data_IF_323412390456
#
_entry.id   IF_323412390456
#
_cell.length_a   1.000
_cell.length_b   1.000
_cell.length_c   1.000
_cell.angle_alpha   90.00
_cell.angle_beta   90.00
_cell.angle_gamma   90.00
#
_symmetry.space_group_name_H-M   'P 1'
#
loop_
_entity.id
_entity.type
_entity.pdbx_description
1 polymer ?
#
# COMPACT_ATOMS: atom_id res chain seq x y z
N UNK A 1 -1.93 18.03 16.72
CA UNK A 1 -0.51 17.45 17.17
C UNK A 1 0.50 16.86 15.94
N UNK A 2 1.66 17.67 15.94
CA UNK A 2 2.34 16.58 14.72
C UNK A 2 3.17 14.97 15.41
N UNK A 3 2.69 14.48 14.24
CA UNK A 3 3.64 13.21 14.49
C UNK A 3 5.09 13.47 14.75
N UNK A 4 5.84 14.44 14.50
CA UNK A 4 6.72 15.06 14.54
C UNK A 4 7.24 15.12 16.15
N UNK A 5 6.14 15.28 16.91
CA UNK A 5 6.59 15.09 19.06
C UNK A 5 6.47 13.92 19.41
N UNK A 6 6.22 12.84 18.85
CA UNK A 6 6.54 11.91 19.17
C UNK A 6 7.38 10.99 19.35
N UNK A 7 8.33 11.34 18.38
CA UNK A 7 9.44 10.26 18.13
C UNK A 7 10.42 10.63 18.75
N UNK A 8 10.72 11.91 19.04
CA UNK A 8 11.46 12.87 20.60
C UNK A 8 11.04 12.29 21.35
N UNK A 9 10.63 11.59 22.30
CA UNK A 9 10.70 10.74 23.61
C UNK A 9 10.64 9.65 23.62
N UNK A 10 11.18 8.83 23.18
CA UNK A 10 11.38 7.13 23.26
C UNK A 10 13.24 7.18 23.84
N UNK A 11 13.88 8.35 23.69
CA UNK A 11 15.38 8.31 23.95
C UNK A 11 15.71 8.36 25.26
N UNK A 12 14.75 7.77 26.50
CA UNK A 12 15.33 7.82 27.83
C UNK A 12 15.13 5.78 28.38
N UNK A 13 16.55 4.85 28.20
CA UNK A 13 16.44 4.81 28.94
C UNK A 13 17.65 3.56 28.15
N UNK A 14 18.94 4.16 28.57
CA UNK A 14 20.21 3.31 28.48
C UNK A 14 21.19 3.67 29.39
N UNK A 15 22.04 3.73 30.59
CA UNK A 15 22.49 4.40 31.23
C UNK A 15 23.58 3.82 32.55
N UNK A 16 24.09 2.96 32.69
CA UNK A 16 25.31 2.02 33.50
C UNK A 16 24.87 2.09 34.90
N UNK A 17 25.29 0.45 35.32
CA UNK A 17 26.02 0.09 36.11
C UNK A 17 26.07 -1.30 35.79
N UNK A 18 27.19 -1.60 35.87
CA UNK A 18 27.95 -3.12 36.20
C UNK A 18 29.32 -3.27 36.73
N UNK A 19 29.65 -4.11 37.74
CA UNK A 19 31.20 -4.16 38.24
C UNK A 19 31.40 -5.29 37.31
N UNK A 20 32.91 -5.62 37.38
CA UNK A 20 33.76 -6.57 36.90
C UNK A 20 33.79 -7.46 37.94
N UNK A 21 34.65 -8.67 37.99
CA UNK A 21 35.73 -9.32 38.61
C UNK A 21 36.04 -10.91 37.89
N UNK A 22 37.09 -11.01 37.76
CA UNK A 22 38.03 -12.02 37.35
C UNK A 22 38.04 -13.64 37.20
N UNK A 23 38.85 -14.30 36.56
CA UNK A 23 39.56 -15.28 36.41
C UNK A 23 40.55 -15.87 36.75
N UNK A 24 40.48 -16.82 36.91
CA UNK A 24 42.79 -17.34 36.82
C UNK A 24 42.72 -18.34 36.51
N UNK A 25 43.14 -19.17 35.71
CA UNK A 25 43.90 -20.32 35.62
C UNK A 25 45.06 -20.90 36.18
N UNK A 26 45.37 -22.15 35.49
CA UNK A 26 46.21 -22.87 36.26
C UNK A 26 46.16 -23.84 37.07
N UNK A 27 46.35 -25.49 37.15
CA UNK A 27 47.61 -26.55 36.36
C UNK A 27 47.16 -27.82 36.58
N UNK A 28 47.59 -28.72 35.69
CA UNK A 28 48.12 -29.76 35.91
C UNK A 28 47.89 -31.34 37.00
N UNK A 29 47.55 -32.18 37.04
CA UNK A 29 48.51 -33.34 37.38
C UNK A 29 47.88 -34.60 37.35
N UNK A 30 48.64 -35.60 36.68
CA UNK A 30 48.33 -37.14 36.32
C UNK A 30 49.01 -38.04 36.76
N UNK A 31 48.44 -38.79 37.82
CA UNK A 31 48.55 -40.23 37.20
C UNK A 31 47.61 -41.24 37.95
N UNK A 32 47.52 -42.58 37.09
CA UNK A 32 47.25 -44.09 37.44
C UNK A 32 46.47 -45.08 38.32
N UNK A 33 46.17 -45.92 37.56
CA UNK A 33 45.71 -47.36 37.57
C UNK A 33 44.14 -47.98 38.51
N UNK A 34 43.54 -49.02 37.70
CA UNK A 34 43.16 -50.14 38.03
C UNK A 34 42.00 -50.57 38.03
N UNK A 35 41.85 -51.66 37.32
CA UNK A 35 41.22 -52.84 37.41
C UNK A 35 39.37 -53.24 37.51
N UNK A 36 38.91 -53.59 36.23
CA UNK A 36 37.85 -54.11 36.95
C UNK A 36 36.48 -54.37 37.60
N UNK A 37 35.36 -53.99 37.17
CA UNK A 37 34.28 -55.10 36.99
C UNK A 37 32.86 -55.60 36.01
N UNK A 38 32.76 -56.58 35.49
CA UNK A 38 31.45 -56.73 35.02
C UNK A 38 30.46 -56.14 34.95
N UNK A 39 29.50 -55.91 34.24
CA UNK A 39 27.79 -55.90 34.26
C UNK A 39 27.24 -55.62 33.26
N UNK A 40 26.97 -56.83 32.13
CA UNK A 40 25.89 -56.43 31.27
C UNK A 40 24.36 -55.80 31.41
N UNK A 41 24.61 -54.27 31.16
CA UNK A 41 22.72 -54.53 31.16
C UNK A 41 23.24 -53.08 30.26
N UNK A 42 22.40 -52.51 29.46
CA UNK A 42 21.16 -52.82 28.88
C UNK A 42 20.99 -51.96 27.67
N UNK A 43 20.40 -52.51 26.35
CA UNK A 43 19.68 -51.43 25.15
C UNK A 43 18.82 -50.68 26.14
N UNK A 44 19.52 -49.02 25.71
CA UNK A 44 18.53 -48.03 26.18
C UNK A 44 17.38 -48.44 25.10
N UNK A 45 16.25 -48.94 25.78
CA UNK A 45 14.49 -49.39 25.27
C UNK A 45 14.02 -47.69 25.44
N UNK A 46 13.97 -46.92 24.83
CA UNK A 46 12.94 -45.81 24.57
C UNK A 46 11.98 -46.33 25.42
N UNK A 47 11.58 -45.25 26.24
CA UNK A 47 10.35 -45.12 27.04
C UNK A 47 8.90 -45.57 26.46
N UNK A 48 8.51 -46.71 25.80
CA UNK A 48 7.58 -46.52 25.59
C UNK A 48 6.64 -46.58 26.94
N UNK A 49 5.42 -45.67 27.37
CA UNK A 49 4.42 -45.50 27.70
C UNK A 49 3.47 -46.46 27.31
N UNK A 50 3.04 -47.50 28.18
CA UNK A 50 1.90 -48.07 27.72
C UNK A 50 0.31 -47.30 27.57
N UNK A 51 0.15 -47.35 26.16
CA UNK A 51 -1.46 -47.00 25.94
C UNK A 51 -2.23 -47.35 27.04
N UNK A 52 -2.95 -46.25 28.38
CA UNK A 52 -4.20 -46.87 29.04
C UNK A 52 -5.43 -47.14 27.92
N UNK A 53 -6.27 -47.88 28.10
CA UNK A 53 -7.23 -48.36 26.82
C UNK A 53 -8.53 -47.67 27.25
N UNK A 54 -8.73 -46.49 27.80
CA UNK A 54 -9.64 -45.42 27.78
C UNK A 54 -9.45 -44.25 27.50
N UNK A 55 -9.35 -44.09 26.45
CA UNK A 55 -9.61 -42.90 25.56
C UNK A 55 -8.41 -43.03 24.12
N UNK A 56 -8.89 -43.62 23.35
CA UNK A 56 -8.17 -44.26 21.88
C UNK A 56 -8.18 -43.26 21.30
N UNK A 57 -8.28 -41.67 21.46
CA UNK A 57 -8.03 -40.98 20.21
C UNK A 57 -6.34 -41.19 20.08
N UNK A 58 -5.72 -41.86 18.84
CA UNK A 58 -4.43 -42.01 18.65
C UNK A 58 -4.37 -40.36 18.73
N UNK A 59 -2.88 -40.30 19.55
CA UNK A 59 -2.34 -38.77 19.54
C UNK A 59 -2.03 -38.36 17.86
N UNK A 60 -1.49 -39.02 16.87
CA UNK A 60 -1.68 -39.43 15.56
C UNK A 60 -2.99 -39.21 14.87
N UNK A 61 -3.43 -37.93 14.71
CA UNK A 61 -4.70 -37.50 14.57
C UNK A 61 -5.20 -38.06 13.39
N UNK A 62 -6.54 -38.13 12.93
CA UNK A 62 -7.29 -39.00 12.05
C UNK A 62 -6.49 -38.38 10.66
N UNK A 63 -6.72 -38.58 9.71
CA UNK A 63 -5.97 -38.36 8.25
C UNK A 63 -6.26 -36.78 7.65
N UNK A 64 -7.77 -36.68 8.22
CA UNK A 64 -8.12 -35.40 7.74
C UNK A 64 -7.41 -34.25 9.10
N UNK A 65 -6.84 -34.76 9.74
CA UNK A 65 -6.02 -33.51 10.71
C UNK A 65 -4.55 -33.34 9.93
N UNK A 66 -3.89 -33.97 9.22
CA UNK A 66 -3.19 -34.58 8.34
C UNK A 66 -1.97 -33.54 7.45
N UNK A 67 -1.68 -31.83 7.80
CA UNK A 67 -1.80 -30.98 6.75
C UNK A 67 -0.19 -30.69 6.54
N UNK A 68 0.69 -31.31 7.71
CA UNK A 68 1.78 -30.52 7.16
C UNK A 68 2.79 -30.77 6.55
N UNK A 69 2.37 -32.24 5.48
CA UNK A 69 2.60 -32.69 4.44
C UNK A 69 2.51 -31.67 3.45
N UNK A 70 1.45 -30.52 3.54
CA UNK A 70 1.18 -30.19 2.23
C UNK A 70 2.15 -28.67 2.24
N UNK A 71 3.27 -28.14 3.24
CA UNK A 71 3.85 -26.93 3.07
C UNK A 71 5.33 -27.36 4.27
N UNK A 72 5.44 -28.70 3.97
CA UNK A 72 6.72 -29.25 4.81
C UNK A 72 8.11 -28.53 3.86
N UNK A 73 7.86 -28.38 2.60
CA UNK A 73 9.43 -27.84 1.80
C UNK A 73 8.97 -26.29 1.14
N UNK A 74 10.21 -25.60 1.09
CA UNK A 74 10.03 -24.15 0.82
C UNK A 74 9.02 -24.16 -0.19
N UNK A 75 9.40 -24.58 -1.68
CA UNK A 75 8.08 -24.80 -2.66
C UNK A 75 7.09 -25.26 -2.47
N UNK A 76 6.63 -26.32 -1.48
CA UNK A 76 5.54 -26.43 -0.89
C UNK A 76 4.63 -25.31 -0.43
N UNK A 77 5.24 -24.55 0.87
CA UNK A 77 4.70 -23.18 0.66
C UNK A 77 4.59 -22.30 -0.31
N UNK A 78 5.49 -22.41 -1.26
CA UNK A 78 4.92 -21.22 -2.31
C UNK A 78 3.91 -21.71 -3.30
N UNK A 79 3.74 -22.96 -3.07
CA UNK A 79 2.41 -23.47 -4.32
C UNK A 79 0.90 -23.62 -3.33
N UNK A 80 1.19 -22.95 -1.80
CA UNK A 80 0.11 -22.57 -1.07
C UNK A 80 -0.78 -21.63 -1.64
N UNK A 81 0.10 -20.64 -2.37
CA UNK A 81 -0.40 -19.52 -2.31
C UNK A 81 -1.09 -19.37 -4.08
N UNK A 82 -2.60 -18.81 -4.03
CA UNK A 82 -3.29 -18.37 -5.48
C UNK A 82 -2.63 -17.52 -6.11
N UNK A 83 -1.58 -16.69 -5.43
CA UNK A 83 -0.81 -15.58 -6.31
C UNK A 83 0.49 -15.46 -5.55
N UNK A 84 1.17 -15.21 -6.42
CA UNK A 84 2.41 -15.30 -5.91
C UNK A 84 3.03 -13.47 -6.45
N UNK A 85 3.69 -12.79 -5.73
CA UNK A 85 3.71 -11.43 -5.65
C UNK A 85 4.75 -11.76 -6.86
N UNK A 86 5.09 -10.07 -7.97
CA UNK A 86 5.35 -9.99 -9.30
C UNK A 86 5.84 -8.30 -9.32
N UNK A 87 6.80 -8.20 -9.92
CA UNK A 87 7.04 -6.59 -10.13
C UNK A 87 6.13 -5.94 -10.67
N UNK A 88 5.38 -6.34 -11.76
CA UNK A 88 4.33 -5.96 -12.75
C UNK A 88 3.16 -5.88 -11.83
N UNK A 89 2.96 -6.26 -10.75
CA UNK A 89 2.07 -6.20 -9.86
C UNK A 89 1.88 -4.78 -9.24
N UNK A 90 3.03 -3.88 -8.71
CA UNK A 90 3.41 -2.59 -8.16
C UNK A 90 2.87 -1.81 -9.11
N UNK A 91 2.44 -0.82 -8.56
CA UNK A 91 2.30 0.71 -8.86
C UNK A 91 3.26 1.60 -7.54
N UNK A 92 3.88 2.43 -8.21
CA UNK A 92 4.87 3.29 -7.59
C UNK A 92 4.36 4.83 -7.40
N UNK A 93 3.70 5.12 -5.80
CA UNK A 93 3.22 6.74 -5.93
C UNK A 93 4.61 7.66 -6.52
N UNK A 94 4.21 8.60 -7.15
CA UNK A 94 4.96 9.61 -7.56
C UNK A 94 4.40 11.43 -6.73
N UNK A 95 4.88 11.78 -6.35
CA UNK A 95 4.58 13.25 -6.13
C UNK A 95 5.07 14.16 -6.68
N UNK A 96 4.66 15.11 -7.90
CA UNK A 96 4.85 16.21 -8.70
C UNK A 96 4.86 17.57 -8.36
N UNK A 97 5.45 18.50 -8.08
CA UNK A 97 5.57 19.80 -7.52
C UNK A 97 5.50 20.99 -8.92
N UNK A 98 5.21 21.91 -8.64
CA UNK A 98 4.87 22.89 -9.41
C UNK A 98 6.29 23.61 -9.52
N UNK A 99 7.44 23.09 -8.68
CA UNK A 99 8.70 24.00 -8.69
C UNK A 99 9.81 22.89 -9.87
N UNK A 100 10.04 22.67 -10.96
CA UNK A 100 10.73 22.04 -11.58
C UNK A 100 11.91 21.24 -11.04
N UNK A 101 12.51 22.27 -10.32
CA UNK A 101 13.63 21.61 -9.59
C UNK A 101 14.14 21.18 -8.23
N UNK A 102 12.32 20.68 -7.32
CA UNK A 102 12.29 20.45 -6.25
C UNK A 102 12.74 18.92 -6.18
N UNK A 103 13.73 18.60 -4.66
CA UNK A 103 14.23 17.28 -4.54
C UNK A 103 13.55 17.65 -2.91
N UNK A 104 12.28 17.31 -2.50
CA UNK A 104 12.00 17.48 -0.76
C UNK A 104 11.97 16.12 -0.11
N UNK A 105 13.04 15.72 0.62
CA UNK A 105 12.16 14.45 1.68
C UNK A 105 10.93 14.96 1.95
N UNK A 106 10.18 14.52 2.30
CA UNK A 106 8.61 13.97 3.28
C UNK A 106 8.69 13.43 4.57
N UNK A 107 9.27 14.21 5.43
CA UNK A 107 9.58 13.48 6.93
C UNK A 107 8.60 12.35 7.20
N UNK A 108 7.23 12.59 7.22
CA UNK A 108 6.42 11.79 8.09
C UNK A 108 6.43 10.52 6.82
N UNK A 109 6.94 10.69 5.50
CA UNK A 109 6.69 9.27 4.91
C UNK A 109 7.89 9.01 4.47
N UNK A 110 9.06 8.13 5.08
CA UNK A 110 10.60 7.90 4.90
C UNK A 110 10.95 7.35 3.78
N UNK A 111 11.78 7.87 3.55
CA UNK A 111 12.55 7.52 1.97
C UNK A 111 11.58 8.43 0.31
N UNK A 112 10.51 9.25 1.23
CA UNK A 112 9.49 9.22 -0.02
C UNK A 112 9.70 10.89 -0.18
N UNK A 113 9.40 11.52 -1.39
CA UNK A 113 10.26 12.99 -1.72
C UNK A 113 8.71 13.21 -2.87
N UNK A 114 8.85 15.03 -2.67
CA UNK A 114 7.56 15.86 -3.97
C UNK A 114 9.21 15.80 -4.37
N UNK A 115 9.13 15.72 -5.78
CA UNK A 115 9.81 16.21 -6.75
C UNK A 115 9.42 17.21 -7.71
N UNK A 116 10.07 17.66 -8.63
CA UNK A 116 10.26 18.86 -9.64
C UNK A 116 9.76 17.48 -11.04
N UNK A 117 9.24 18.43 -12.37
CA UNK A 117 9.46 17.65 -13.54
C UNK A 117 11.02 17.30 -13.87
N UNK A 118 12.22 18.21 -13.41
CA UNK A 118 13.52 17.67 -14.10
C UNK A 118 13.84 16.73 -12.96
N UNK A 119 13.66 16.66 -12.08
CA UNK A 119 14.33 15.67 -11.40
C UNK A 119 13.32 13.94 -11.57
N UNK A 120 12.07 14.06 -12.31
CA UNK A 120 11.04 13.04 -12.23
C UNK A 120 11.82 12.11 -13.37
N UNK A 121 12.30 12.10 -14.41
CA UNK A 121 13.14 11.22 -15.23
C UNK A 121 14.11 10.44 -14.34
N UNK A 122 15.49 10.78 -14.06
CA UNK A 122 15.75 10.82 -13.12
C UNK A 122 15.67 9.95 -12.13
N UNK A 123 14.48 10.09 -10.98
CA UNK A 123 14.19 9.11 -10.06
C UNK A 123 13.73 7.97 -11.07
N UNK A 124 12.84 8.11 -11.69
CA UNK A 124 11.96 6.80 -12.41
C UNK A 124 13.20 5.88 -13.32
N UNK A 125 14.08 6.53 -14.07
CA UNK A 125 14.88 5.80 -15.05
C UNK A 125 15.59 4.69 -14.25
N UNK A 126 16.12 4.54 -12.87
CA UNK A 126 16.87 3.39 -12.35
C UNK A 126 16.02 2.30 -11.94
N UNK A 127 14.47 2.56 -11.67
CA UNK A 127 13.41 1.90 -11.06
C UNK A 127 12.96 1.02 -12.37
N UNK A 128 12.63 1.64 -13.46
CA UNK A 128 12.38 1.00 -14.71
C UNK A 128 13.20 0.35 -15.26
N UNK A 129 14.77 0.30 -14.90
CA UNK A 129 15.51 -0.61 -15.49
C UNK A 129 15.63 -1.93 -14.44
N UNK A 130 14.90 -1.77 -13.26
CA UNK A 130 14.76 -2.72 -12.26
C UNK A 130 13.48 -3.28 -12.58
N UNK A 131 12.74 -3.01 -13.34
CA UNK A 131 11.57 -3.75 -13.63
C UNK A 131 9.95 -2.80 -13.06
N UNK A 132 9.78 -1.93 -13.02
CA UNK A 132 8.83 -0.88 -12.46
C UNK A 132 7.82 -0.60 -13.84
N UNK A 133 6.79 -1.06 -13.46
CA UNK A 133 5.49 -1.08 -14.88
C UNK A 133 5.14 0.33 -15.04
N UNK A 134 4.39 0.52 -13.88
CA UNK A 134 3.24 1.85 -13.77
C UNK A 134 3.99 2.42 -12.37
N UNK A 135 3.40 3.90 -12.48
CA UNK A 135 3.30 4.99 -11.37
C UNK A 135 2.08 5.35 -11.75
N UNK A 136 1.87 5.97 -10.11
CA UNK A 136 0.65 7.21 -10.17
C UNK A 136 0.81 7.86 -10.02
N UNK A 137 0.67 9.23 -10.52
CA UNK A 137 1.05 10.26 -10.21
C UNK A 137 0.03 11.27 -9.16
N UNK A 138 0.75 11.97 -8.28
CA UNK A 138 -0.56 13.12 -7.62
C UNK A 138 0.59 14.42 -7.63
N UNK A 139 -0.13 15.18 -8.19
CA UNK A 139 0.36 16.68 -8.22
C UNK A 139 0.18 17.29 -7.02
N UNK A 140 1.16 18.02 -6.63
CA UNK A 140 1.27 18.51 -5.26
C UNK A 140 1.60 20.55 -5.49
N UNK A 141 0.37 21.06 -5.80
CA UNK A 141 1.03 22.44 -5.94
C UNK A 141 1.13 23.46 -4.88
N UNK A 142 2.39 23.94 -4.59
CA UNK A 142 2.88 24.52 -3.79
C UNK A 142 2.52 25.74 -3.35
N UNK A 143 2.77 26.38 -4.42
CA UNK A 143 2.06 28.06 -4.57
C UNK A 143 0.70 27.89 -4.24
N UNK A 144 -0.05 28.83 -3.11
CA UNK A 144 -0.73 28.74 -2.33
C UNK A 144 -2.47 29.77 -2.67
N UNK A 145 -1.73 30.88 -4.05
CA UNK A 145 -1.91 31.67 -5.11
C UNK A 145 -3.03 30.03 -6.23
N UNK A 146 -2.57 29.29 -6.29
CA UNK A 146 -2.78 28.20 -7.16
C UNK A 146 -4.37 27.42 -6.80
N UNK A 147 -4.50 27.48 -5.60
CA UNK A 147 -5.78 26.81 -5.07
C UNK A 147 -6.75 27.77 -4.72
N UNK A 148 -7.88 27.38 -5.09
CA UNK A 148 -9.28 27.79 -5.15
C UNK A 148 -10.17 27.57 -5.24
N UNK A 149 -11.88 27.28 -4.88
CA UNK A 149 -12.96 26.77 -4.34
C UNK A 149 -12.98 25.92 -5.50
N UNK A 150 -13.01 25.51 -6.32
CA UNK A 150 -13.18 24.67 -7.56
C UNK A 150 -12.02 23.63 -8.36
N UNK A 151 -10.83 23.98 -7.38
CA UNK A 151 -9.77 23.72 -7.71
C UNK A 151 -9.29 23.42 -9.34
N UNK A 152 -9.90 24.70 -9.76
CA UNK A 152 -9.14 25.02 -11.12
C UNK A 152 -7.66 24.52 -11.51
N UNK A 153 -6.56 24.30 -10.82
CA UNK A 153 -5.79 23.85 -11.57
C UNK A 153 -5.44 22.72 -11.54
N UNK A 154 -6.29 22.11 -10.97
CA UNK A 154 -6.40 20.20 -11.50
C UNK A 154 -5.95 19.51 -12.69
N UNK A 155 -6.33 20.49 -13.46
CA UNK A 155 -6.04 19.80 -15.09
C UNK A 155 -5.81 21.09 -16.02
N UNK A 156 -5.37 22.22 -15.03
CA UNK A 156 -3.95 23.25 -16.23
C UNK A 156 -3.11 21.92 -16.89
N UNK A 157 -3.30 22.50 -18.75
CA UNK A 157 -2.50 22.23 -18.97
C UNK A 157 -0.84 22.44 -18.66
N UNK A 158 -0.44 23.33 -17.76
CA UNK A 158 0.93 23.46 -17.48
C UNK A 158 1.01 23.12 -15.82
N UNK A 159 0.30 22.38 -15.13
CA UNK A 159 -0.16 22.05 -14.23
C UNK A 159 1.41 20.75 -14.14
N UNK A 160 1.76 19.91 -12.86
CA UNK A 160 2.62 19.24 -12.37
C UNK A 160 2.16 17.88 -12.87
N UNK A 161 0.64 17.32 -13.01
CA UNK A 161 0.50 16.15 -13.44
C UNK A 161 0.43 16.11 -14.72
N UNK A 162 -0.21 16.93 -15.66
CA UNK A 162 0.31 16.97 -17.27
C UNK A 162 0.94 16.77 -17.75
N UNK A 163 2.38 18.36 -17.34
CA UNK A 163 3.05 17.99 -17.83
C UNK A 163 3.83 16.56 -17.03
N UNK A 164 3.82 16.14 -16.38
CA UNK A 164 4.38 14.93 -15.42
C UNK A 164 4.10 13.57 -16.96
N UNK A 165 2.66 13.25 -17.08
CA UNK A 165 2.43 12.41 -18.77
C UNK A 165 3.09 13.12 -19.47
N UNK A 166 2.55 13.91 -20.16
CA UNK A 166 3.99 14.33 -20.93
C UNK A 166 4.77 14.06 -20.88
N UNK A 167 5.67 14.29 -20.16
CA UNK A 167 7.12 13.94 -20.12
C UNK A 167 7.35 12.54 -19.82
N UNK A 168 6.36 11.61 -18.91
CA UNK A 168 6.87 10.10 -19.15
C UNK A 168 6.50 9.73 -20.73
N UNK A 169 5.30 9.75 -21.06
CA UNK A 169 4.79 9.61 -22.44
C UNK A 169 6.39 9.42 -23.38
N UNK A 170 7.45 10.69 -23.29
CA UNK A 170 8.18 10.56 -24.21
C UNK A 170 9.42 9.57 -24.00
N UNK A 171 9.43 10.10 -22.62
CA UNK A 171 10.74 9.58 -21.89
C UNK A 171 10.74 7.76 -21.79
N UNK A 172 9.31 7.37 -21.37
CA UNK A 172 9.29 5.53 -21.45
C UNK A 172 8.28 5.23 -21.82
N UNK A 173 8.14 5.02 -22.94
CA UNK A 173 6.96 4.91 -24.08
C UNK A 173 5.82 3.73 -23.10
N UNK A 174 6.89 2.78 -22.62
CA UNK A 174 6.38 1.46 -22.16
C UNK A 174 5.81 1.36 -20.39
N UNK A 175 6.07 2.50 -20.10
CA UNK A 175 5.92 3.12 -18.43
C UNK A 175 3.95 3.22 -19.03
N UNK A 176 3.51 2.63 -17.78
CA UNK A 176 1.56 2.69 -17.76
C UNK A 176 1.88 3.61 -16.83
N UNK A 177 1.13 4.62 -17.05
CA UNK A 177 0.62 6.23 -16.24
C UNK A 177 -0.86 5.91 -15.50
N UNK A 178 -0.70 5.62 -14.09
CA UNK A 178 -1.75 6.13 -13.90
C UNK A 178 -1.78 7.61 -13.14
N UNK A 179 -2.84 8.27 -13.33
CA UNK A 179 -3.20 9.68 -12.49
C UNK A 179 -4.15 9.44 -11.29
N UNK A 180 -4.18 10.27 -10.45
CA UNK A 180 -5.07 10.24 -9.03
C UNK A 180 -5.94 11.43 -9.71
N UNK A 181 -7.10 11.04 -9.78
CA UNK A 181 -8.59 12.17 -10.11
C UNK A 181 -9.25 12.50 -8.69
N UNK A 182 -8.79 13.54 -8.20
CA UNK A 182 -8.93 14.31 -7.04
C UNK A 182 -9.32 15.51 -6.82
N UNK A 183 -9.92 16.41 -6.30
CA UNK A 183 -9.78 17.75 -5.97
C UNK A 183 -8.87 18.35 -4.69
N UNK A 184 -8.55 17.34 -3.79
CA UNK A 184 -8.06 18.00 -2.40
C UNK A 184 -6.85 18.62 -2.67
N UNK A 185 -6.27 18.35 -3.75
CA UNK A 185 -5.17 19.11 -3.61
C UNK A 185 -4.77 20.11 -4.67
N UNK A 186 -6.02 20.85 -5.17
CA UNK A 186 -6.45 21.94 -5.66
C UNK A 186 -7.24 22.70 -5.38
N UNK A 187 -8.13 22.54 -3.99
CA UNK A 187 -9.23 23.23 -3.64
C UNK A 187 -8.37 24.13 -2.17
N UNK A 188 -8.65 25.57 -2.31
CA UNK A 188 -8.53 26.41 -0.95
C UNK A 188 -8.81 25.57 0.09
N UNK A 189 -10.10 24.71 0.30
CA UNK A 189 -10.53 24.14 1.49
C UNK A 189 -10.34 22.71 1.57
N UNK A 190 -9.51 22.25 0.66
CA UNK A 190 -8.85 20.71 0.75
C UNK A 190 -9.66 19.53 1.20
N UNK A 191 -10.81 19.69 0.51
CA UNK A 191 -11.97 18.51 0.33
C UNK A 191 -11.78 18.27 -1.11
N UNK A 192 -12.56 16.85 -1.15
CA UNK A 192 -12.63 16.07 -2.27
C UNK A 192 -13.20 16.48 -3.73
N UNK A 193 -13.75 17.32 -3.28
CA UNK A 193 -15.42 17.84 -4.04
C UNK A 193 -15.22 19.69 -4.15
N UNK A 194 -16.50 19.92 -4.83
CA UNK A 194 -17.01 21.50 -4.33
C UNK A 194 -18.19 21.65 -3.41
N UNK A 195 -18.11 22.91 -2.38
CA UNK A 195 -18.66 22.57 -1.86
C UNK A 195 -20.35 23.70 -2.02
N UNK A 196 -21.26 23.33 -0.98
CA UNK A 196 -22.58 24.17 -0.83
C UNK A 196 -21.71 25.12 -0.12
N UNK A 197 -22.61 26.59 -0.22
CA UNK A 197 -22.53 27.87 0.78
C UNK A 197 -22.59 27.34 2.63
N UNK A 198 -22.97 26.37 2.87
CA UNK A 198 -23.04 25.59 4.12
C UNK A 198 -22.11 24.93 4.28
N UNK A 199 -20.72 24.76 3.27
CA UNK A 199 -19.98 23.72 3.71
C UNK A 199 -20.12 21.95 3.49
N UNK A 200 -21.32 21.82 3.01
CA UNK A 200 -21.69 20.26 2.51
C UNK A 200 -21.36 20.10 1.25
N UNK A 201 -20.84 19.04 0.60
CA UNK A 201 -20.41 18.51 -0.61
C UNK A 201 -21.05 18.61 -1.71
N UNK A 202 -21.50 19.87 -2.90
CA UNK A 202 -21.78 19.29 -3.74
C UNK A 202 -21.80 18.42 -4.95
N UNK A 203 -22.18 17.37 -5.06
CA UNK A 203 -21.82 15.95 -5.56
C UNK A 203 -22.57 16.31 -7.15
N UNK A 204 -23.56 17.07 -7.15
CA UNK A 204 -23.26 17.42 -8.97
C UNK A 204 -22.12 17.92 -9.59
N UNK A 205 -21.58 19.46 -9.01
CA UNK A 205 -20.97 20.35 -9.58
C UNK A 205 -19.53 19.00 -9.53
N UNK A 206 -19.35 18.74 -8.26
CA UNK A 206 -17.90 17.68 -8.21
C UNK A 206 -17.93 16.80 -9.04
N UNK A 207 -18.87 15.97 -9.21
CA UNK A 207 -18.91 15.00 -10.32
C UNK A 207 -18.45 15.42 -11.81
N UNK A 208 -19.45 16.65 -12.05
CA UNK A 208 -19.12 17.57 -13.19
C UNK A 208 -17.71 17.66 -13.75
N UNK A 209 -17.21 18.46 -12.63
CA UNK A 209 -15.40 18.65 -12.35
C UNK A 209 -14.36 18.05 -12.48
N UNK A 210 -14.65 16.88 -11.32
CA UNK A 210 -14.20 15.33 -11.28
C UNK A 210 -13.93 14.64 -12.70
N UNK A 211 -15.54 14.80 -13.54
CA UNK A 211 -15.16 14.07 -15.22
C UNK A 211 -14.24 15.27 -15.86
N UNK A 212 -14.20 16.32 -16.19
CA UNK A 212 -13.59 17.08 -16.85
C UNK A 212 -11.91 16.94 -16.36
N UNK A 213 -11.56 16.73 -15.18
CA UNK A 213 -10.07 16.13 -14.22
C UNK A 213 -9.85 15.34 -15.42
N UNK A 214 -10.43 14.47 -15.28
CA UNK A 214 -10.19 12.83 -16.02
C UNK A 214 -10.22 13.05 -17.32
N UNK A 215 -10.80 13.53 -17.89
CA UNK A 215 -10.55 13.78 -19.75
C UNK A 215 -9.42 14.64 -20.10
N UNK A 216 -9.19 15.46 -19.25
CA UNK A 216 -7.87 16.43 -19.83
C UNK A 216 -6.63 15.39 -19.14
N UNK A 217 -6.31 14.53 -18.25
CA UNK A 217 -5.56 13.59 -17.91
C UNK A 217 -5.44 12.38 -19.10
N UNK A 218 -6.44 11.98 -19.59
CA UNK A 218 -6.32 11.20 -21.05
C UNK A 218 -5.92 11.75 -21.74
N UNK A 219 -6.43 12.72 -22.34
CA UNK A 219 -6.43 13.46 -23.65
C UNK A 219 -4.36 14.01 -23.38
N UNK A 220 -4.07 14.37 -22.12
CA UNK A 220 -2.50 14.18 -21.90
C UNK A 220 -1.72 12.79 -22.35
N UNK A 221 -2.77 12.03 -22.39
CA UNK A 221 -1.97 10.62 -22.50
C UNK A 221 -1.66 9.86 -21.14
N UNK A 222 -2.33 10.13 -20.40
CA UNK A 222 -2.73 9.03 -19.46
C UNK A 222 -3.24 7.45 -19.57
N UNK A 223 -2.64 6.58 -19.52
CA UNK A 223 -2.96 5.46 -20.01
C UNK A 223 -4.09 4.69 -18.97
N UNK A 224 -4.37 5.27 -17.24
CA UNK A 224 -5.30 4.75 -16.60
C UNK A 224 -5.50 6.48 -15.71
N UNK A 225 -7.02 6.79 -15.41
CA UNK A 225 -7.32 7.88 -14.50
C UNK A 225 -8.04 7.03 -13.31
N UNK A 226 -7.73 7.26 -12.26
CA UNK A 226 -8.34 6.62 -10.87
C UNK A 226 -8.94 7.69 -9.93
N UNK A 227 -9.88 7.73 -10.26
CA UNK A 227 -11.24 8.87 -9.36
C UNK A 227 -10.81 8.30 -7.86
N UNK A 228 -9.99 9.29 -7.08
CA UNK A 228 -10.49 8.88 -5.67
C UNK A 228 -11.20 9.94 -4.69
N UNK A 229 -11.97 10.67 -5.13
CA UNK A 229 -12.31 11.57 -4.61
C UNK A 229 -14.06 11.25 -4.19
N UNK A 230 -14.61 9.88 -4.04
CA UNK A 230 -16.03 9.00 -3.45
C UNK A 230 -16.72 9.99 -3.95
N UNK A 231 -17.20 10.88 -4.73
CA UNK A 231 -19.04 11.10 -5.22
C UNK A 231 -19.50 9.94 -5.64
N UNK A 232 -21.03 10.22 -5.72
CA UNK A 232 -21.88 9.31 -6.28
C UNK A 232 -22.07 9.75 -7.58
N UNK A 233 -22.03 8.94 -8.60
CA UNK A 233 -22.00 8.55 -9.85
C UNK A 233 -21.05 9.22 -10.54
N UNK A 234 -19.56 9.57 -10.07
CA UNK A 234 -18.34 9.97 -11.00
C UNK A 234 -18.34 9.10 -11.66
N UNK A 235 -18.18 7.69 -11.47
CA UNK A 235 -17.42 6.70 -12.69
C UNK A 235 -18.12 6.46 -13.51
N UNK A 236 -19.52 6.55 -13.69
CA UNK A 236 -20.66 6.82 -15.21
C UNK A 236 -20.07 7.98 -15.69
N UNK A 237 -20.28 9.02 -15.01
CA UNK A 237 -19.88 10.47 -15.61
C UNK A 237 -18.58 10.53 -16.51
N UNK A 238 -17.73 10.11 -15.73
CA UNK A 238 -16.22 9.65 -16.57
C UNK A 238 -16.31 8.79 -17.82
N UNK A 239 -16.77 7.57 -17.20
CA UNK A 239 -16.53 6.73 -18.95
C UNK A 239 -17.78 7.23 -19.57
N UNK A 240 -18.82 7.71 -19.47
CA UNK A 240 -19.80 8.49 -20.71
C UNK A 240 -19.04 9.54 -21.38
N UNK A 241 -18.16 10.56 -20.72
CA UNK A 241 -16.94 11.27 -21.54
C UNK A 241 -16.41 10.23 -21.87
N UNK A 242 -15.37 9.91 -21.78
CA UNK A 242 -14.05 8.60 -22.41
C UNK A 242 -15.10 7.99 -23.63
N UNK A 243 -15.82 7.94 -24.00
CA UNK A 243 -17.12 7.05 -24.90
C UNK A 243 -17.32 8.40 -25.75
N UNK A 244 -17.62 9.38 -25.43
CA UNK A 244 -18.00 10.51 -26.33
C UNK A 244 -17.07 11.23 -26.83
N UNK A 245 -15.96 11.14 -26.34
CA UNK A 245 -14.51 11.29 -27.11
C UNK A 245 -13.76 10.37 -27.65
N UNK A 246 -14.61 9.24 -27.82
CA UNK A 246 -14.06 8.02 -28.54
C UNK A 246 -12.79 7.34 -27.71
N UNK A 247 -12.17 7.54 -27.24
CA UNK A 247 -11.02 7.75 -26.04
C UNK A 247 -11.13 5.74 -25.20
N UNK A 248 -12.17 5.38 -24.97
CA UNK A 248 -12.66 4.50 -24.05
C UNK A 248 -12.02 3.12 -24.28
N UNK A 249 -11.78 2.85 -25.26
CA UNK A 249 -11.02 1.79 -25.60
C UNK A 249 -9.63 1.90 -25.10
N UNK A 250 -9.26 2.87 -25.03
CA UNK A 250 -7.68 3.22 -24.79
C UNK A 250 -6.73 4.03 -23.15
N UNK A 251 -8.11 3.91 -22.13
CA UNK A 251 -8.20 4.47 -20.68
C UNK A 251 -8.55 3.55 -20.09
N UNK A 252 -7.39 3.36 -19.16
CA UNK A 252 -8.41 2.37 -18.01
C UNK A 252 -9.37 3.06 -16.61
N UNK A 253 -10.45 2.96 -16.55
CA UNK A 253 -10.62 3.72 -15.41
C UNK A 253 -10.83 2.52 -14.45
N UNK A 254 -9.86 3.38 -13.46
CA UNK A 254 -8.95 2.37 -11.94
C UNK A 254 -10.10 3.33 -10.52
N UNK A 255 -11.44 2.68 -10.82
CA UNK A 255 -11.84 3.09 -9.08
C UNK A 255 -11.49 3.34 -7.72
N UNK A 256 -11.20 4.17 -7.66
CA UNK A 256 -11.35 3.92 -6.04
C UNK A 256 -12.80 3.63 -5.17
N UNK A 257 -13.13 2.24 -5.49
CA UNK A 257 -14.56 1.84 -5.27
C UNK A 257 -15.07 1.96 -3.66
N UNK A 258 -13.98 1.35 -2.87
CA UNK A 258 -13.94 1.43 -1.59
C UNK A 258 -12.80 2.08 -0.51
N UNK A 259 -12.84 3.39 -0.54
CA UNK A 259 -12.04 4.28 -0.24
C UNK A 259 -12.59 4.62 1.12
N UNK A 260 -11.78 4.51 2.10
CA UNK A 260 -12.92 4.51 3.75
C UNK A 260 -12.04 5.38 4.42
N UNK A 261 -12.71 6.67 4.97
CA UNK A 261 -11.94 7.40 6.44
C UNK A 261 -11.26 7.00 7.33
N UNK A 262 -10.41 7.56 7.56
CA UNK A 262 -9.65 7.06 9.06
C UNK A 262 -8.47 7.43 9.09
N UNK A 263 -7.35 7.05 10.39
CA UNK A 263 -6.52 8.03 10.40
C UNK A 263 -5.36 7.43 9.69
N UNK A 264 -5.36 6.34 8.95
CA UNK A 264 -4.21 6.17 8.17
C UNK A 264 -3.32 6.87 7.10
N UNK A 265 -4.10 8.16 6.70
CA UNK A 265 -3.51 9.54 5.41
C UNK A 265 -2.89 10.38 6.04
N UNK A 266 -2.43 10.27 7.16
CA UNK A 266 -1.72 11.33 7.63
C UNK A 266 -0.65 11.97 6.97
N UNK A 267 0.88 10.79 6.43
CA UNK A 267 1.70 11.25 6.05
C UNK A 267 1.86 11.46 4.72
N UNK A 268 0.41 11.03 3.95
CA UNK A 268 -0.07 11.48 2.73
C UNK A 268 -0.67 13.36 2.32
N UNK A 269 -1.20 13.37 3.49
CA UNK A 269 -1.74 14.56 3.46
C UNK A 269 -0.84 16.21 3.45
N UNK A 270 0.41 15.55 4.28
CA UNK A 270 1.55 15.83 4.57
C UNK A 270 2.36 15.82 3.00
N UNK A 271 2.34 14.99 2.57
CA UNK A 271 2.87 14.84 1.26
C UNK A 271 2.39 15.81 -0.15
N UNK A 272 1.05 15.36 0.07
CA UNK A 272 0.12 15.78 -0.77
C UNK A 272 -0.09 17.81 -0.29
N UNK A 273 -0.03 17.94 1.01
CA UNK A 273 -0.36 19.47 1.14
C UNK A 273 -1.89 19.44 1.10
N UNK A 274 -2.95 19.17 1.39
CA UNK A 274 -3.85 17.82 1.20
C UNK A 274 -5.25 18.25 2.60
N UNK A 275 -4.32 18.92 3.61
CA UNK A 275 -5.09 18.97 4.81
C UNK A 275 -6.55 19.51 4.97
N UNK A 276 -7.56 19.25 4.92
CA UNK A 276 -8.98 19.84 5.03
C UNK A 276 -8.95 21.00 5.85
N UNK A 277 -9.03 22.14 5.24
CA UNK A 277 -9.28 23.27 6.49
C UNK A 277 -10.09 23.54 7.48
N UNK A 278 -11.39 22.78 7.27
CA UNK A 278 -12.54 22.45 8.61
C UNK A 278 -12.85 21.17 8.30
N UNK A 279 -13.77 20.50 9.40
CA UNK A 279 -14.07 20.00 9.29
C UNK A 279 -13.36 18.30 8.74
N UNK A 280 -14.60 17.30 8.09
CA UNK A 280 -13.28 15.88 7.99
C UNK A 280 -13.98 15.24 6.81
N UNK A 281 -13.64 14.39 5.89
CA UNK A 281 -14.16 13.32 5.01
C UNK A 281 -15.11 12.13 5.43
N UNK A 282 -15.01 12.43 6.19
CA UNK A 282 -16.41 11.58 6.96
C UNK A 282 -18.32 11.40 6.42
N UNK A 283 -18.57 12.27 5.26
CA UNK A 283 -19.81 12.30 4.79
C UNK A 283 -19.50 12.25 3.41
N UNK A 284 -18.50 11.52 2.86
CA UNK A 284 -18.44 10.80 1.46
C UNK A 284 -17.30 9.68 1.03
N UNK A 285 -16.29 9.74 2.24
CA UNK A 285 -15.53 8.66 2.51
C UNK A 285 -16.35 7.24 2.96
N UNK A 286 -16.04 6.33 3.14
CA UNK A 286 -16.67 5.21 4.09
C UNK A 286 -16.64 5.11 5.10
N UNK A 287 -17.74 4.76 6.78
CA UNK A 287 -16.97 4.62 7.72
C UNK A 287 -15.91 3.71 7.65
N UNK A 288 -14.97 2.99 8.60
CA UNK A 288 -14.59 2.15 9.16
C UNK A 288 -15.35 0.59 9.24
N UNK A 289 -16.64 0.66 9.96
CA UNK A 289 -17.68 0.06 9.87
C UNK A 289 -18.66 -0.45 8.92
N UNK A 290 -18.70 0.20 7.98
CA UNK A 290 -19.37 0.54 6.42
C UNK A 290 -19.32 -1.23 5.42
N UNK A 291 -19.48 -2.04 6.17
CA UNK A 291 -18.72 -3.03 4.88
C UNK A 291 -20.07 -3.25 3.99
N UNK A 292 -21.19 -2.89 4.35
CA UNK A 292 -22.53 -3.11 3.88
C UNK A 292 -22.00 -1.64 2.48
N UNK A 293 -22.05 -0.56 2.93
CA UNK A 293 -21.58 0.34 2.25
C UNK A 293 -20.59 -0.16 0.89
N UNK A 294 -19.10 -0.57 1.37
CA UNK A 294 -18.46 -0.67 0.67
C UNK A 294 -19.04 -1.81 -0.27
N UNK A 295 -19.58 -2.89 -0.29
CA UNK A 295 -20.14 -3.93 -1.71
C UNK A 295 -21.22 -3.23 -2.05
N UNK A 296 -21.97 -2.43 -1.52
CA UNK A 296 -23.16 -1.43 -2.62
C UNK A 296 -21.85 -0.47 -3.26
N UNK A 297 -20.84 0.18 -2.90
CA UNK A 297 -19.98 1.09 -3.95
C UNK A 297 -19.04 0.62 -4.75
N UNK A 298 -18.56 -0.78 -4.49
CA UNK A 298 -17.93 -1.82 -5.72
C UNK A 298 -18.89 -2.12 -6.79
N UNK A 299 -20.33 -2.71 -6.10
CA UNK A 299 -21.17 -2.81 -7.07
C UNK A 299 -21.70 -1.78 -8.17
N UNK A 300 -22.09 -0.86 -7.71
CA UNK A 300 -22.03 0.43 -8.20
C UNK A 300 -21.22 1.02 -9.65
N UNK A 301 -19.65 0.70 -8.85
CA UNK A 301 -18.73 1.51 -9.42
C UNK A 301 -18.40 0.24 -11.17
N UNK A 302 -18.70 -0.92 -10.48
CA UNK A 302 -18.69 -2.10 -11.04
C UNK A 302 -19.98 -1.44 -12.65
N UNK A 303 -20.87 -1.36 -12.27
CA UNK A 303 -21.99 -1.36 -13.08
C UNK A 303 -21.83 -0.45 -13.66
N UNK A 304 -21.22 0.91 -13.09
CA UNK A 304 -20.87 2.47 -13.76
C UNK A 304 -19.51 2.55 -15.06
N UNK A 305 -19.13 0.93 -14.93
CA UNK A 305 -18.08 0.95 -16.50
C UNK A 305 -16.77 1.23 -15.62
N UNK A 306 -16.35 0.94 -14.31
CA UNK A 306 -15.32 0.60 -13.94
C UNK A 306 -14.22 -0.44 -14.17
N UNK A 307 -12.95 -0.22 -15.14
CA UNK A 307 -12.01 -1.46 -15.81
C UNK A 307 -11.57 -2.26 -14.53
N UNK A 308 -11.19 -1.28 -13.54
CA UNK A 308 -10.54 -1.95 -12.23
C UNK A 308 -11.37 -1.43 -10.87
N UNK A 309 -11.40 -2.19 -9.76
CA UNK A 309 -11.91 -1.71 -8.78
C UNK A 309 -10.85 -1.51 -7.75
N UNK A 310 -10.87 -0.56 -6.61
CA UNK A 310 -9.85 -0.96 -5.56
C UNK A 310 -10.52 -0.35 -4.20
N UNK A 311 -9.29 -1.19 -2.96
CA UNK A 311 -10.21 -0.57 -2.12
C UNK A 311 -8.55 -0.10 -1.08
N UNK A 312 -9.10 0.72 0.11
CA UNK A 312 -8.14 1.92 0.55
C UNK A 312 -8.36 2.20 1.73
N UNK A 313 -7.95 1.96 2.69
CA UNK A 313 -6.61 1.34 3.32
C UNK A 313 -6.73 0.01 2.87
N UNK A 314 -5.46 -0.45 2.85
CA UNK A 314 -5.28 -2.35 2.19
C UNK A 314 -4.96 -2.92 3.88
N UNK A 315 -3.76 -3.10 4.62
CA UNK A 315 -3.98 -4.18 5.25
C UNK A 315 -5.22 -4.04 6.89
N UNK A 316 -5.87 -2.63 6.73
CA UNK A 316 -6.89 -2.69 7.77
C UNK A 316 -8.30 -3.06 7.28
N UNK A 317 -8.41 -3.52 6.01
CA UNK A 317 -9.05 -3.46 4.90
C UNK A 317 -8.95 -5.14 4.22
N UNK A 318 -8.64 -5.89 4.53
CA UNK A 318 -8.52 -7.53 3.36
C UNK A 318 -9.33 -8.10 3.54
N UNK A 319 -10.69 -7.80 4.71
CA UNK A 319 -11.87 -8.25 4.47
C UNK A 319 -12.99 -7.54 3.19
N UNK A 320 -12.49 -6.34 2.78
CA UNK A 320 -13.26 -5.81 1.68
C UNK A 320 -12.74 -6.36 1.03
N UNK A 321 -11.12 -6.61 0.55
CA UNK A 321 -10.83 -6.78 -1.00
C UNK A 321 -10.73 -7.99 -0.68
N UNK A 322 -11.19 -9.24 -0.20
CA UNK A 322 -11.89 -10.38 -0.09
C UNK A 322 -13.29 -10.40 -0.84
N UNK A 323 -14.24 -9.01 -0.06
CA UNK A 323 -16.11 -8.72 -0.70
C UNK A 323 -15.28 -8.24 -2.33
N UNK A 324 -14.66 -7.28 -2.78
CA UNK A 324 -13.90 -6.79 -3.86
C UNK A 324 -13.92 -7.84 -4.50
N UNK A 325 -13.40 -8.89 -4.67
CA UNK A 325 -12.89 -10.02 -5.08
C UNK A 325 -13.89 -10.69 -5.35
N UNK A 326 -14.94 -11.24 -4.50
CA UNK A 326 -16.14 -12.36 -4.72
C UNK A 326 -16.94 -11.33 -5.81
N UNK A 327 -16.99 -9.74 -5.37
CA UNK A 327 -18.31 -8.93 -6.45
C UNK A 327 -18.22 -8.62 -7.47
N UNK A 328 -16.61 -8.55 -8.09
CA UNK A 328 -15.55 -8.29 -9.22
C UNK A 328 -14.55 -9.70 -10.03
N UNK A 329 -15.22 -10.93 -9.30
CA UNK A 329 -14.28 -11.95 -9.88
C UNK A 329 -13.31 -11.84 -10.98
N UNK A 330 -13.84 -11.43 -12.07
CA UNK A 330 -13.57 -11.34 -13.58
C UNK A 330 -12.79 -10.00 -13.98
N UNK A 331 -13.10 -9.05 -12.22
CA UNK A 331 -12.14 -8.11 -12.93
C UNK A 331 -10.71 -8.16 -12.19
N UNK A 332 -9.70 -7.05 -12.45
CA UNK A 332 -8.82 -7.12 -11.40
C UNK A 332 -9.08 -5.99 -10.51
N UNK A 333 -8.70 -6.61 -9.52
CA UNK A 333 -8.85 -5.56 -7.73
C UNK A 333 -7.23 -5.07 -7.32
N UNK A 334 -7.49 -4.05 -7.30
CA UNK A 334 -6.54 -3.46 -6.65
C UNK A 334 -6.81 -2.65 -5.20
N UNK A 335 -5.32 -2.79 -4.84
CA UNK A 335 -5.45 -2.34 -3.16
C UNK A 335 -4.27 -1.31 -2.66
N UNK A 336 -4.69 -0.45 -2.05
CA UNK A 336 -3.48 1.12 -1.71
C UNK A 336 -3.07 0.82 -0.52
N UNK A 337 -1.54 0.69 0.03
CA UNK A 337 -1.40 0.12 0.78
C UNK A 337 -0.69 1.62 1.42
N UNK A 338 -1.48 2.00 2.26
CA UNK A 338 -1.33 3.54 2.06
C UNK A 338 -0.25 4.16 2.99
N UNK A 339 -0.08 5.51 3.23
CA UNK A 339 1.03 6.18 3.35
C UNK A 339 1.10 6.12 4.75
N UNK A 340 0.21 6.08 6.00
CA UNK A 340 -0.01 5.43 7.33
C UNK A 340 0.46 3.97 7.84
N UNK A 341 0.04 2.97 6.85
CA UNK A 341 0.61 1.79 6.81
C UNK A 341 2.14 1.60 6.92
N UNK A 342 2.79 2.22 5.47
CA UNK A 342 4.04 2.12 5.04
C UNK A 342 4.75 2.73 6.49
N UNK A 343 4.03 3.75 6.85
CA UNK A 343 5.47 4.92 8.07
C UNK A 343 4.99 3.58 8.70
N UNK A 344 3.74 3.18 9.46
CA UNK A 344 3.58 2.32 10.91
C UNK A 344 4.98 1.10 10.87
N UNK A 345 4.79 0.63 9.43
CA UNK A 345 5.83 -0.77 9.11
C UNK A 345 6.89 0.11 9.06
N UNK A 346 7.53 1.04 8.95
CA UNK A 346 8.80 1.29 8.82
C UNK A 346 9.24 1.96 10.36
N UNK A 347 8.22 2.58 11.39
CA UNK A 347 8.69 3.12 12.92
C UNK A 347 8.96 1.71 13.76
N UNK A 348 7.78 0.54 13.55
CA UNK A 348 7.82 -0.51 14.19
C UNK A 348 9.15 -1.62 13.79
N UNK A 349 9.88 -1.27 12.29
CA UNK A 349 11.15 -1.92 12.38
C UNK A 349 12.27 -1.78 12.69
N UNK A 350 11.88 0.19 12.93
CA UNK A 350 13.06 0.83 13.15
C UNK A 350 13.15 0.63 15.07
N UNK A 351 11.61 0.13 15.69
CA UNK A 351 11.93 0.22 17.35
C UNK A 351 12.20 -1.22 17.85
N UNK A 352 12.61 -2.36 16.41
CA UNK A 352 13.23 -3.62 16.59
C UNK A 352 12.03 -5.07 16.58
N UNK A 353 10.74 -4.08 16.68
CA UNK A 353 9.44 -4.75 16.79
C UNK A 353 9.29 -6.26 15.84
N UNK A 354 10.20 -6.14 14.25
CA UNK A 354 10.22 -7.35 13.43
C UNK A 354 11.56 -6.58 12.15
N UNK A 355 11.80 -7.35 11.13
CA UNK A 355 12.51 -6.87 10.77
C UNK A 355 11.51 -6.54 9.35
N UNK A 356 12.12 -5.30 8.66
CA UNK A 356 11.54 -4.03 7.31
C UNK A 356 10.97 -5.31 6.41
N UNK A 357 11.94 -5.70 5.75
CA UNK A 357 11.82 -6.66 4.41
C UNK A 357 10.76 -8.06 4.80
N UNK A 358 11.00 -8.44 6.00
CA UNK A 358 9.91 -9.19 6.24
C UNK A 358 8.75 -9.25 6.13
N UNK A 359 8.57 -8.13 6.65
CA UNK A 359 6.89 -7.57 7.44
C UNK A 359 6.60 -6.59 6.38
N UNK A 360 6.79 -6.66 5.15
CA UNK A 360 6.70 -5.68 3.68
C UNK A 360 6.10 -6.78 2.83
N UNK A 361 7.28 -7.82 3.00
CA UNK A 361 6.33 -9.48 1.82
C UNK A 361 5.44 -9.62 2.83
N UNK A 362 5.33 -9.55 4.15
CA UNK A 362 4.05 -10.46 4.41
C UNK A 362 2.80 -9.59 4.55
N UNK A 363 2.77 -8.14 5.05
CA UNK A 363 1.90 -7.52 4.37
C UNK A 363 1.42 -7.65 3.00
N UNK A 364 2.11 -7.51 2.06
CA UNK A 364 1.71 -7.33 0.29
C UNK A 364 1.34 -8.67 0.54
N UNK A 365 1.58 -9.76 0.61
CA UNK A 365 1.35 -11.06 0.40
C UNK A 365 -0.25 -11.66 0.97
N UNK A 366 -0.40 -10.58 2.44
CA UNK A 366 -2.01 -10.57 2.91
C UNK A 366 -2.88 -10.28 2.09
N UNK A 367 -2.14 -8.93 1.32
CA UNK A 367 -3.03 -8.07 0.53
C UNK A 367 -3.73 -9.29 -0.91
N UNK A 368 -2.05 -9.99 -1.48
CA UNK A 368 -2.48 -10.72 -2.69
C UNK A 368 -3.45 -11.79 -2.57
N UNK A 369 -3.06 -12.58 -0.86
CA UNK A 369 -3.82 -13.63 -0.60
C UNK A 369 -5.78 -13.01 -0.33
N UNK A 370 -6.09 -11.78 -0.01
CA UNK A 370 -7.38 -11.53 0.15
C UNK A 370 -7.84 -10.94 -1.22
N UNK A 371 -7.00 -11.34 -2.36
CA UNK A 371 -7.47 -11.97 -3.42
C UNK A 371 -7.51 -10.12 -4.95
N UNK A 372 -6.22 -9.56 -4.31
CA UNK A 372 -5.92 -8.41 -4.78
C UNK A 372 -4.49 -9.34 -6.08
N UNK A 373 -5.28 -8.10 -6.86
CA UNK A 373 -4.11 -8.71 -8.57
C UNK A 373 -3.16 -7.29 -8.74
N UNK A 374 -3.40 -6.07 -7.81
CA UNK A 374 -2.34 -5.01 -8.25
C UNK A 374 -2.32 -4.28 -6.65
N UNK A 375 -0.95 -3.84 -6.33
CA UNK A 375 -0.77 -3.11 -5.18
C UNK A 375 0.04 -1.64 -5.62
N UNK A 376 -0.52 -0.91 -4.94
CA UNK A 376 -0.43 0.27 -4.96
C UNK A 376 0.69 0.45 -3.64
N UNK A 377 2.13 0.75 -3.64
CA UNK A 377 2.65 0.78 -2.41
C UNK A 377 3.81 1.84 -2.69
N UNK A 378 4.24 2.29 -1.44
CA UNK A 378 5.73 3.06 -1.07
C UNK A 378 6.95 2.27 -1.15
N UNK A 379 6.31 0.89 -1.12
CA UNK A 379 7.83 0.08 -0.80
C UNK A 379 7.96 -0.45 -2.21
N UNK A 380 7.25 0.01 -3.04
CA UNK A 380 7.68 -0.25 -4.38
C UNK A 380 9.07 -0.62 -5.07
N UNK A 381 9.76 0.41 -4.66
CA UNK A 381 11.21 0.75 -5.22
C UNK A 381 12.39 -0.57 -4.32
N UNK A 382 11.95 -0.90 -2.97
CA UNK A 382 12.02 -2.25 -2.21
C UNK A 382 11.83 -3.25 -2.65
N UNK A 383 10.63 -3.54 -3.53
CA UNK A 383 10.37 -4.63 -3.71
C UNK A 383 10.92 -4.84 -5.36
N UNK A 384 11.23 -4.05 -6.21
CA UNK A 384 11.84 -4.15 -7.36
C UNK A 384 13.17 -4.91 -6.90
N UNK A 385 14.18 -4.23 -5.81
CA UNK A 385 15.27 -5.06 -5.51
C UNK A 385 14.97 -6.27 -5.17
N UNK A 386 13.98 -6.35 -3.85
CA UNK A 386 13.98 -7.74 -3.50
C UNK A 386 12.95 -8.60 -3.95
N UNK A 387 12.94 -8.59 -4.93
CA UNK A 387 11.62 -9.92 -6.02
C UNK A 387 12.88 -9.63 -7.04
N UNK A 388 13.29 -11.32 -7.17
CA UNK A 388 14.12 -11.66 -8.18
C UNK A 388 13.28 -11.98 -9.54
N UNK A 389 14.21 -11.71 -10.62
CA UNK A 389 13.91 -11.38 -11.91
C UNK A 389 13.18 -12.85 -13.24
#
# INVERSE_FOLDING_TARGET
MSFSSLVSDLTYRDGNTRPQRPSPHSSLSTTTNNTHNDTRSQVSRAKSYASTAATSVSIAGDISSQLHGGYSHPLARSWQAERQLTKSMLIYPVFITDNPDDDELIPSLPGQKRIGLNKLVPLLQPLIAKGLKSVVLFGVPLSPSIKDALGTAADDPQGPVIQGIRLLRRSFPHLFIVTDVCLCEYTSHGHCGILHEDGSLNNALSVERISDIAMAYAEAGAHCVAPSDMNDGRIRAIKLKLIESQISHRVVLMSYSAKFSGCLYGPFRDAAGSVPSFGDRRCYQLPPGGRGLARRAIQRDIGEGADIIMVKPASQYLDIISDAKELGKDMPVAAYQVSGEYAMIHAAAKAGVFDLKTMAFESTEGILRAGANIVISYFTPEFLDWLET
#
